data_IF_285749689022
#
_entry.id   IF_285749689022
#
_cell.length_a   1.000
_cell.length_b   1.000
_cell.length_c   1.000
_cell.angle_alpha   90.00
_cell.angle_beta   90.00
_cell.angle_gamma   90.00
#
_symmetry.space_group_name_H-M   'P 1'
#
loop_
_entity.id
_entity.type
_entity.pdbx_description
1 polymer ?
#
# COMPACT_ATOMS: atom_id res chain seq x y z
N UNK A 1 16.99 9.10 -4.13
CA UNK A 1 17.88 9.09 -2.77
C UNK A 1 16.80 7.77 -2.00
N UNK A 2 17.18 6.74 -1.77
CA UNK A 2 16.35 5.89 -0.82
C UNK A 2 16.90 6.55 0.78
N UNK A 3 15.54 6.67 1.50
CA UNK A 3 15.42 6.70 2.93
C UNK A 3 14.97 5.92 3.64
N UNK A 4 15.34 5.37 4.66
CA UNK A 4 14.40 3.83 5.17
C UNK A 4 13.80 2.85 4.21
N UNK A 5 12.46 3.14 3.89
CA UNK A 5 11.40 2.29 3.37
C UNK A 5 10.81 3.04 1.87
N UNK A 6 11.62 4.25 1.41
CA UNK A 6 11.17 5.22 0.91
C UNK A 6 11.85 5.58 0.08
N UNK A 7 12.01 5.79 -1.78
CA UNK A 7 12.02 6.42 -2.47
C UNK A 7 12.44 7.75 -2.71
N UNK A 8 13.14 8.64 -2.19
CA UNK A 8 12.66 9.90 -2.75
C UNK A 8 13.74 10.66 -4.19
N UNK A 9 12.70 10.86 -4.96
CA UNK A 9 12.84 11.27 -6.71
C UNK A 9 12.61 12.80 -6.71
N UNK A 10 13.27 13.45 -7.36
CA UNK A 10 13.29 14.97 -7.48
C UNK A 10 12.44 14.99 -9.11
N UNK A 11 11.43 15.57 -9.77
CA UNK A 11 11.00 15.50 -10.91
C UNK A 11 10.53 16.95 -11.10
N UNK A 12 10.38 17.85 -11.62
CA UNK A 12 9.84 19.09 -12.41
C UNK A 12 9.83 19.83 -10.87
N UNK A 13 11.26 19.67 -10.15
CA UNK A 13 10.76 20.87 -8.70
C UNK A 13 10.19 20.21 -7.86
N UNK A 14 9.73 19.03 -7.83
CA UNK A 14 8.41 18.26 -6.87
C UNK A 14 9.24 17.52 -6.56
N UNK A 15 9.25 16.62 -5.20
CA UNK A 15 9.90 15.88 -4.60
C UNK A 15 8.81 14.47 -4.83
N UNK A 16 8.83 13.29 -5.57
CA UNK A 16 7.92 12.25 -5.21
C UNK A 16 8.43 11.34 -4.61
N UNK A 17 7.50 10.67 -3.64
CA UNK A 17 8.16 9.53 -3.18
C UNK A 17 7.08 8.17 -3.57
N UNK A 18 8.25 6.77 -3.56
CA UNK A 18 7.84 5.73 -3.89
C UNK A 18 8.34 4.59 -2.76
N UNK A 19 8.17 3.53 -3.25
CA UNK A 19 8.93 2.43 -1.95
C UNK A 19 9.75 1.87 -2.46
N UNK A 20 11.03 2.34 -1.56
CA UNK A 20 11.92 1.36 -2.10
C UNK A 20 11.68 -0.22 -1.54
N UNK A 21 12.69 -0.65 -2.26
CA UNK A 21 12.98 -2.32 -2.05
C UNK A 21 14.39 -2.56 -2.77
N UNK A 22 15.32 -3.09 -1.55
CA UNK A 22 16.72 -3.09 -1.82
C UNK A 22 16.83 -4.01 -3.27
N UNK A 23 17.74 -4.07 -3.53
CA UNK A 23 18.01 -5.25 -4.82
C UNK A 23 18.34 -6.83 -4.82
N UNK A 24 18.66 -6.86 -3.54
CA UNK A 24 18.43 -8.19 -2.86
C UNK A 24 17.30 -8.67 -2.43
N UNK A 25 16.11 -8.35 -2.11
CA UNK A 25 15.33 -8.47 -1.74
C UNK A 25 14.32 -9.72 -2.78
N UNK A 26 14.49 -10.93 -1.92
CA UNK A 26 13.14 -11.86 -2.32
C UNK A 26 12.14 -12.14 -2.60
N UNK A 27 11.58 -10.61 -1.97
CA UNK A 27 10.19 -10.59 -2.19
C UNK A 27 9.41 -11.47 -1.28
N UNK A 28 9.93 -12.87 -0.27
CA UNK A 28 8.90 -13.13 0.37
C UNK A 28 8.09 -12.78 1.55
N UNK A 29 6.91 -12.95 2.02
CA UNK A 29 5.90 -13.01 3.02
C UNK A 29 5.67 -14.14 3.53
N UNK A 30 4.32 -13.84 4.97
CA UNK A 30 3.77 -14.93 5.06
C UNK A 30 2.85 -15.82 3.77
N UNK A 31 3.18 -17.77 3.81
CA UNK A 31 2.79 -18.16 2.80
C UNK A 31 1.20 -18.34 3.29
N UNK A 32 0.35 -17.76 1.91
CA UNK A 32 -0.83 -17.95 2.03
C UNK A 32 -1.44 -19.37 2.69
N UNK A 33 -0.45 -20.21 2.00
CA UNK A 33 -1.17 -22.13 2.17
C UNK A 33 -0.79 -22.25 3.87
N UNK A 34 0.26 -21.40 4.50
CA UNK A 34 0.01 -21.85 6.03
C UNK A 34 -1.00 -21.75 6.80
N UNK A 35 -0.54 -22.74 8.28
CA UNK A 35 -1.96 -23.11 8.79
C UNK A 35 -2.08 -21.46 9.68
N UNK A 36 -1.45 -20.93 9.35
CA UNK A 36 -1.70 -19.23 10.03
C UNK A 36 -3.07 -19.06 10.29
N UNK A 37 -4.03 -18.42 10.98
CA UNK A 37 -4.97 -17.92 11.09
C UNK A 37 -5.23 -16.76 9.77
N UNK A 38 -6.76 -16.80 9.00
CA UNK A 38 -6.85 -15.62 8.22
C UNK A 38 -6.76 -14.60 8.53
N UNK A 39 -6.83 -13.41 10.05
CA UNK A 39 -6.76 -13.04 10.45
C UNK A 39 -5.43 -12.30 10.25
N UNK A 40 -4.05 -13.12 10.37
CA UNK A 40 -2.79 -13.04 10.12
C UNK A 40 -2.50 -12.92 8.40
N UNK A 41 -3.71 -13.76 7.69
CA UNK A 41 -3.40 -13.35 6.47
C UNK A 41 -3.61 -12.43 6.16
N UNK A 42 -4.99 -11.67 6.56
CA UNK A 42 -5.82 -10.31 5.94
C UNK A 42 -4.77 -9.48 6.54
N UNK A 43 -4.05 -9.29 7.58
CA UNK A 43 -3.27 -8.41 8.01
C UNK A 43 -1.88 -8.08 7.09
N UNK A 44 -1.36 -9.42 6.81
CA UNK A 44 -0.58 -9.19 5.04
C UNK A 44 -0.65 -8.44 4.62
N UNK A 45 -2.04 -8.92 3.99
CA UNK A 45 -2.37 -7.75 2.87
C UNK A 45 -2.63 -6.40 2.80
N UNK A 46 -2.99 -6.55 4.52
CA UNK A 46 -3.46 -4.70 4.75
C UNK A 46 -2.71 -4.11 4.43
N UNK A 47 -1.07 -4.93 5.13
CA UNK A 47 0.08 -4.12 5.49
C UNK A 47 0.67 -3.04 4.42
N UNK A 48 0.88 -4.53 3.24
CA UNK A 48 1.12 -4.11 1.52
C UNK A 48 0.25 -3.26 0.92
N UNK A 49 -0.75 -3.13 1.06
CA UNK A 49 -1.67 -2.17 0.49
C UNK A 49 -1.50 -0.64 0.94
N UNK A 50 -1.75 -0.36 2.69
CA UNK A 50 -1.33 0.72 3.40
C UNK A 50 0.08 1.24 2.99
N UNK A 51 1.11 0.49 3.18
CA UNK A 51 2.01 0.97 2.57
C UNK A 51 2.28 1.35 1.11
N UNK A 52 1.80 1.40 0.48
CA UNK A 52 1.31 2.04 -1.07
C UNK A 52 1.09 3.10 -1.13
N UNK A 53 0.18 3.28 -0.57
CA UNK A 53 -1.49 4.34 0.24
C UNK A 53 -0.36 5.35 0.54
N UNK A 54 0.66 5.12 1.46
CA UNK A 54 0.96 5.99 2.84
C UNK A 54 2.55 6.40 2.11
N UNK A 55 3.62 5.84 1.32
CA UNK A 55 4.66 6.01 1.04
C UNK A 55 4.61 6.59 -0.37
N UNK A 56 3.73 6.43 -1.08
CA UNK A 56 3.79 6.67 -2.46
C UNK A 56 2.94 8.28 -2.83
N UNK A 57 3.79 9.28 -3.03
CA UNK A 57 3.00 10.60 -3.38
C UNK A 57 1.99 10.94 -4.45
N UNK A 58 1.85 10.00 -5.17
CA UNK A 58 1.32 10.02 -6.58
C UNK A 58 0.25 8.75 -6.72
N UNK A 59 -0.99 9.14 -6.91
CA UNK A 59 -1.98 7.65 -7.14
C UNK A 59 -1.02 6.72 -8.31
N UNK A 60 -0.70 7.37 -9.78
CA UNK A 60 0.08 6.22 -10.61
C UNK A 60 1.15 5.40 -9.89
N UNK A 61 1.44 5.93 -8.81
CA UNK A 61 2.59 5.49 -8.09
C UNK A 61 2.20 4.26 -7.26
N UNK A 62 1.16 4.45 -6.21
CA UNK A 62 0.34 3.81 -5.45
C UNK A 62 -0.40 2.86 -6.66
N UNK A 63 -1.29 2.82 -7.67
CA UNK A 63 -1.85 1.81 -8.32
C UNK A 63 -0.55 0.79 -8.67
N UNK A 64 0.59 1.38 -9.44
CA UNK A 64 1.69 0.68 -9.64
C UNK A 64 2.49 -0.50 -8.76
N UNK A 65 2.57 0.05 -7.51
CA UNK A 65 3.06 -0.35 -6.19
C UNK A 65 1.84 -1.42 -5.63
N UNK A 66 0.24 -1.39 -5.87
CA UNK A 66 -0.77 -2.23 -5.64
C UNK A 66 -0.48 -3.80 -6.23
N UNK A 67 0.00 -2.88 -7.87
CA UNK A 67 0.30 -4.28 -8.83
C UNK A 67 1.35 -5.21 -8.49
N UNK A 68 2.37 -4.59 -8.33
CA UNK A 68 3.85 -5.34 -7.67
C UNK A 68 3.18 -5.99 -6.49
N UNK A 69 2.35 -5.14 -5.18
CA UNK A 69 2.31 -6.44 -4.23
C UNK A 69 1.06 -7.50 -4.66
N UNK A 70 0.06 -7.43 -5.41
CA UNK A 70 -0.43 -8.19 -6.12
C UNK A 70 0.15 -9.55 -6.28
N UNK A 71 1.19 -9.19 -6.98
CA UNK A 71 1.75 -10.29 -8.04
C UNK A 71 2.39 -11.22 -6.74
N UNK A 72 3.55 -10.21 -6.04
CA UNK A 72 4.07 -10.32 -4.50
C UNK A 72 3.60 -11.56 -3.46
N UNK A 73 2.45 -11.19 -3.46
CA UNK A 73 1.09 -11.93 -2.71
C UNK A 73 0.89 -13.32 -3.48
N UNK A 74 0.66 -13.03 -4.46
CA UNK A 74 0.06 -14.18 -5.27
C UNK A 74 1.18 -15.16 -5.51
N UNK A 75 2.30 -14.67 -6.26
CA UNK A 75 3.68 -15.45 -5.68
C UNK A 75 4.21 -16.78 -4.18
N UNK A 76 3.46 -15.52 -3.26
CA UNK A 76 3.46 -16.18 -1.80
C UNK A 76 2.04 -17.03 -1.63
N UNK A 77 1.58 -17.52 -2.42
CA UNK A 77 0.52 -18.39 -2.68
C UNK A 77 -0.74 -17.73 -1.66
N UNK A 78 -0.77 -16.46 -2.14
CA UNK A 78 -2.53 -16.23 -1.36
C UNK A 78 -3.30 -16.29 -2.53
N UNK A 79 -4.62 -16.17 -2.31
CA UNK A 79 -5.66 -16.58 -3.38
C UNK A 79 -5.68 -14.97 -3.97
N UNK A 80 -5.74 -15.06 -5.42
CA UNK A 80 -5.99 -13.75 -5.92
C UNK A 80 -7.56 -13.16 -6.04
N UNK A 81 -8.58 -14.04 -5.31
CA UNK A 81 -10.02 -13.05 -5.14
C UNK A 81 -9.61 -12.45 -3.82
N UNK A 82 -8.83 -13.79 -2.57
CA UNK A 82 -9.12 -12.77 -1.02
C UNK A 82 -7.74 -11.46 -1.67
N UNK A 83 -6.77 -11.32 -2.19
CA UNK A 83 -6.22 -10.34 -2.59
C UNK A 83 -6.91 -9.12 -3.04
N UNK A 84 -7.62 -9.69 -4.17
CA UNK A 84 -8.43 -8.38 -4.63
C UNK A 84 -9.64 -7.94 -4.13
N UNK A 85 -10.33 -8.66 -3.69
CA UNK A 85 -11.53 -8.29 -2.31
C UNK A 85 -11.07 -7.48 -1.36
N UNK A 86 -9.74 -7.83 -0.62
CA UNK A 86 -9.03 -6.91 0.54
C UNK A 86 -8.63 -5.84 0.10
N UNK A 87 -8.14 -5.45 -1.52
CA UNK A 87 -7.77 -4.46 -1.32
C UNK A 87 -8.37 -3.69 -2.46
N UNK A 88 -9.90 -3.95 -2.78
CA UNK A 88 -10.92 -3.21 -2.85
C UNK A 88 -11.26 -2.45 -1.79
N UNK A 89 -11.27 -3.57 -0.44
CA UNK A 89 -11.95 -2.97 0.66
C UNK A 89 -11.14 -1.74 1.61
N UNK A 90 -10.03 -1.95 1.15
CA UNK A 90 -8.73 -1.28 1.99
C UNK A 90 -8.91 0.25 1.58
N UNK A 91 -8.75 0.20 0.07
CA UNK A 91 -8.46 1.42 -0.85
C UNK A 91 -9.79 1.99 -0.29
N UNK A 92 -11.03 1.80 -0.61
CA UNK A 92 -12.05 2.27 -0.16
C UNK A 92 -12.16 2.77 1.40
N UNK A 93 -12.07 2.24 1.96
CA UNK A 93 -11.82 2.51 3.09
C UNK A 93 -10.91 3.68 3.88
N UNK A 94 -9.51 3.59 2.88
CA UNK A 94 -8.83 4.56 2.75
C UNK A 94 -9.06 5.99 2.45
N UNK A 95 -10.03 5.49 1.81
CA UNK A 95 -10.37 6.41 0.50
C UNK A 95 -11.67 7.52 1.60
N UNK A 96 -12.21 6.32 2.23
CA UNK A 96 -13.26 7.37 3.22
C UNK A 96 -12.78 7.92 4.28
N UNK A 97 -12.04 7.37 4.54
CA UNK A 97 -11.07 8.22 6.01
C UNK A 97 -10.12 9.38 5.30
N UNK A 98 -9.86 10.18 4.12
CA UNK A 98 -9.16 10.80 3.64
C UNK A 98 -10.28 11.57 3.57
N UNK A 99 -11.75 11.53 2.68
CA UNK A 99 -12.48 12.38 2.61
C UNK A 99 -13.28 13.25 3.94
N UNK A 100 -13.20 12.28 5.47
CA UNK A 100 -13.44 13.10 6.17
C UNK A 100 -12.60 13.59 6.41
N UNK A 101 -11.16 13.32 7.08
CA UNK A 101 -10.27 14.27 7.43
C UNK A 101 -10.69 15.75 6.71
N UNK A 102 -10.35 15.81 5.14
CA UNK A 102 -10.74 16.93 4.57
C UNK A 102 -11.34 18.08 4.90
N UNK A 103 -12.96 17.23 4.94
CA UNK A 103 -14.38 17.79 5.77
C UNK A 103 -13.82 18.37 7.00
N UNK A 104 -13.45 17.76 7.60
CA UNK A 104 -13.14 17.85 9.19
C UNK A 104 -12.16 19.62 8.61
N UNK A 105 -10.52 19.27 8.34
CA UNK A 105 -10.15 20.65 8.18
C UNK A 105 -10.60 21.59 7.77
N UNK A 106 -11.75 21.56 6.38
CA UNK A 106 -12.08 22.61 5.68
C UNK A 106 -13.14 23.34 6.97
N UNK A 107 -14.22 22.71 7.49
CA UNK A 107 -15.02 23.25 9.05
C UNK A 107 -13.90 24.05 9.58
N UNK A 108 -13.00 23.52 10.33
CA UNK A 108 -12.24 24.40 11.06
C UNK A 108 -10.99 25.74 10.60
N UNK A 109 -11.00 25.92 9.37
CA UNK A 109 -10.40 27.28 8.25
C UNK A 109 -11.84 28.52 8.68
N UNK A 110 -12.88 27.76 8.86
CA UNK A 110 -13.99 28.37 9.15
C UNK A 110 -14.70 28.89 10.65
N UNK A 111 -13.63 28.39 11.19
CA UNK A 111 -14.00 29.04 12.58
C UNK A 111 -12.60 29.50 13.31
#
# INVERSE_FOLDING_TARGET
MPFLDVLVQQEDEKLTTSIYTKPTNPRFCLNGRSECSAKYKDATISVYIRRALTHCSMWKLVHQEIECFTQVLINNRFSEKDVSHLTKMFIGSWYNKKQREKKEEDISIFL
#
